data_IF_710483064740
#
_entry.id   IF_710483064740
#
_cell.length_a   1.000
_cell.length_b   1.000
_cell.length_c   1.000
_cell.angle_alpha   90.00
_cell.angle_beta   90.00
_cell.angle_gamma   90.00
#
_symmetry.space_group_name_H-M   'P 1'
#
loop_
_entity.id
_entity.type
_entity.pdbx_description
1 polymer ?
#
# COMPACT_ATOMS: atom_id res chain seq x y z
N UNK A 1 16.61 29.60 -44.66
CA UNK A 1 16.95 28.54 -43.75
C UNK A 1 16.07 28.76 -42.25
N UNK A 2 15.17 27.58 -41.57
CA UNK A 2 14.83 27.38 -40.67
C UNK A 2 13.74 26.13 -40.57
N UNK A 3 14.25 25.59 -40.94
CA UNK A 3 12.92 23.95 -41.39
C UNK A 3 14.10 23.00 -40.64
N UNK A 4 15.62 23.25 -40.87
CA UNK A 4 16.08 22.08 -39.70
C UNK A 4 16.11 22.10 -38.41
N UNK A 5 15.85 23.09 -37.75
CA UNK A 5 15.15 23.14 -35.99
C UNK A 5 14.01 22.72 -35.51
N UNK A 6 13.03 22.48 -36.70
CA UNK A 6 12.15 22.14 -36.43
C UNK A 6 12.11 20.29 -36.01
N UNK A 7 12.49 19.72 -36.86
CA UNK A 7 12.97 18.45 -37.24
C UNK A 7 13.55 18.12 -35.57
N UNK A 8 14.49 18.64 -35.42
CA UNK A 8 14.84 18.61 -34.04
C UNK A 8 14.41 18.88 -32.81
N UNK A 9 13.20 19.80 -32.56
CA UNK A 9 12.36 19.43 -31.38
C UNK A 9 11.16 18.13 -31.76
N UNK A 10 11.22 17.96 -32.58
CA UNK A 10 9.88 16.43 -32.94
C UNK A 10 10.71 15.21 -32.37
N UNK A 11 11.87 15.19 -32.76
CA UNK A 11 12.89 13.92 -31.98
C UNK A 11 12.76 13.27 -30.77
N UNK A 12 13.29 14.88 -29.90
CA UNK A 12 13.30 14.47 -28.45
C UNK A 12 11.80 14.28 -27.85
N UNK A 13 10.72 14.61 -28.11
CA UNK A 13 9.20 14.54 -27.61
C UNK A 13 8.73 12.95 -28.03
N UNK A 14 9.31 12.50 -29.11
CA UNK A 14 9.05 11.01 -28.99
C UNK A 14 10.12 10.60 -28.82
N UNK A 15 11.19 10.50 -28.03
CA UNK A 15 12.34 10.09 -27.81
C UNK A 15 12.31 9.79 -25.82
N UNK A 16 11.80 10.59 -25.26
CA UNK A 16 10.82 10.98 -24.35
C UNK A 16 9.76 10.48 -23.57
N UNK A 17 8.87 9.79 -24.28
CA UNK A 17 7.08 8.88 -24.73
C UNK A 17 8.07 7.91 -24.27
N UNK A 18 8.44 7.27 -25.50
CA UNK A 18 8.95 6.20 -25.70
C UNK A 18 10.24 5.05 -24.53
N UNK A 19 10.87 6.39 -23.84
CA UNK A 19 11.67 5.70 -22.43
C UNK A 19 10.67 5.59 -21.57
N UNK A 20 9.72 6.39 -21.21
CA UNK A 20 8.96 6.22 -19.99
C UNK A 20 7.91 5.06 -20.28
N UNK A 21 7.86 5.01 -21.63
CA UNK A 21 6.88 3.08 -21.82
C UNK A 21 7.93 1.64 -21.70
N UNK A 22 9.57 1.91 -21.64
CA UNK A 22 10.18 1.19 -21.82
C UNK A 22 10.62 1.15 -19.99
N UNK A 23 10.53 2.09 -19.56
CA UNK A 23 10.70 2.19 -18.13
C UNK A 23 8.98 1.56 -16.97
N UNK A 24 8.35 1.55 -17.75
CA UNK A 24 6.96 0.82 -17.08
C UNK A 24 6.45 -0.43 -17.23
N UNK A 25 7.03 -1.01 -18.77
CA UNK A 25 6.35 -2.37 -19.23
C UNK A 25 7.36 -3.88 -18.86
N UNK A 26 8.64 -3.58 -18.05
CA UNK A 26 9.70 -4.70 -18.22
C UNK A 26 8.81 -5.55 -16.53
N UNK A 27 7.71 -5.98 -17.10
CA UNK A 27 7.49 -7.14 -16.21
C UNK A 27 7.86 -8.72 -16.73
N UNK A 28 9.28 -8.87 -16.42
CA UNK A 28 9.85 -10.50 -16.05
C UNK A 28 9.71 -10.80 -15.30
N UNK A 29 8.72 -11.05 -14.99
CA UNK A 29 8.64 -12.03 -14.00
C UNK A 29 7.96 -13.36 -14.45
N UNK A 30 9.20 -14.09 -14.84
CA UNK A 30 9.01 -15.31 -15.07
C UNK A 30 9.94 -16.52 -14.75
N UNK A 31 11.44 -16.28 -14.61
CA UNK A 31 12.28 -17.03 -15.12
C UNK A 31 12.83 -16.56 -13.19
N UNK A 32 13.33 -15.65 -13.01
CA UNK A 32 13.98 -15.90 -11.51
C UNK A 32 12.99 -15.88 -10.36
N UNK A 33 11.89 -16.56 -10.57
CA UNK A 33 10.88 -16.77 -9.34
C UNK A 33 11.22 -17.96 -8.44
N UNK A 34 12.48 -19.17 -8.91
CA UNK A 34 12.33 -20.02 -8.15
C UNK A 34 13.62 -20.25 -7.43
N UNK A 35 14.54 -19.23 -7.45
CA UNK A 35 16.24 -18.63 -6.49
C UNK A 35 15.77 -17.31 -5.41
N UNK A 36 14.48 -16.15 -5.90
CA UNK A 36 13.85 -15.55 -4.45
C UNK A 36 13.54 -16.47 -3.57
N UNK A 37 12.74 -17.52 -3.84
CA UNK A 37 11.89 -18.32 -2.60
C UNK A 37 12.77 -18.85 -1.70
N UNK A 38 14.05 -19.00 -2.19
CA UNK A 38 15.31 -19.04 -0.80
C UNK A 38 15.93 -18.19 0.05
N UNK A 39 15.59 -16.79 -0.46
CA UNK A 39 16.35 -15.66 -0.26
C UNK A 39 14.61 -14.70 0.25
N UNK A 40 13.53 -14.68 0.69
CA UNK A 40 12.63 -14.38 1.00
C UNK A 40 12.35 -15.29 2.35
N UNK A 41 13.11 -16.25 2.83
CA UNK A 41 13.34 -16.69 4.14
C UNK A 41 13.69 -15.15 5.18
N UNK A 42 13.32 -14.27 5.18
CA UNK A 42 14.13 -13.29 6.11
C UNK A 42 13.97 -12.02 6.08
N UNK A 43 12.92 -11.67 5.16
CA UNK A 43 12.70 -10.40 5.06
C UNK A 43 10.76 -10.13 5.29
N UNK A 44 10.11 -9.66 5.88
CA UNK A 44 8.99 -9.37 6.52
C UNK A 44 7.88 -9.05 5.45
N UNK A 45 7.40 -10.34 4.38
CA UNK A 45 7.18 -10.25 3.43
C UNK A 45 5.57 -9.43 2.69
N UNK A 46 4.93 -9.05 3.71
CA UNK A 46 3.72 -8.50 3.63
C UNK A 46 3.61 -7.29 3.35
N UNK A 47 4.59 -6.32 3.12
CA UNK A 47 4.76 -5.26 2.49
C UNK A 47 3.95 -4.23 3.73
N UNK A 48 3.56 -4.39 5.04
CA UNK A 48 2.83 -3.76 5.99
C UNK A 48 4.03 -2.90 6.61
N UNK A 49 4.09 -1.64 6.47
CA UNK A 49 5.35 -0.62 7.32
C UNK A 49 4.80 -0.36 8.97
N UNK A 50 5.96 -0.66 9.93
CA UNK A 50 5.74 -0.07 10.84
C UNK A 50 5.83 0.97 11.22
N UNK A 51 4.34 1.34 11.33
CA UNK A 51 4.06 3.11 11.69
C UNK A 51 3.27 3.03 13.04
N UNK A 52 3.83 4.71 13.75
CA UNK A 52 2.85 4.73 14.88
C UNK A 52 1.44 4.65 14.43
N UNK A 53 0.52 4.34 15.49
CA UNK A 53 -0.88 4.00 15.07
C UNK A 53 -1.25 5.52 15.47
N UNK A 54 -2.72 6.20 14.51
CA UNK A 54 -3.06 7.34 15.00
C UNK A 54 -3.84 7.46 16.14
N UNK A 55 -3.78 8.74 16.55
CA UNK A 55 -4.45 8.75 18.42
C UNK A 55 -5.57 8.36 18.37
N UNK A 56 -5.92 8.17 19.67
CA UNK A 56 -7.47 7.41 20.16
C UNK A 56 -7.55 5.79 19.46
N UNK A 57 -5.93 5.20 18.33
CA UNK A 57 -6.27 4.38 17.95
C UNK A 57 -6.16 3.04 18.61
N UNK A 58 -6.56 1.69 19.18
CA UNK A 58 -5.94 0.99 19.04
C UNK A 58 -4.44 0.02 18.72
N UNK A 59 -3.43 0.18 18.88
CA UNK A 59 -2.31 -0.22 18.55
C UNK A 59 -2.02 -1.90 18.23
N UNK A 60 -3.40 -2.69 19.05
CA UNK A 60 -3.87 -3.85 18.55
C UNK A 60 -4.94 -4.16 17.79
N UNK A 61 -4.95 -5.64 17.25
CA UNK A 61 -6.08 -5.39 16.01
C UNK A 61 -5.78 -5.32 14.79
N UNK A 62 -7.18 -5.48 14.32
CA UNK A 62 -7.23 -4.55 12.50
C UNK A 62 -8.08 -3.59 13.01
N UNK A 63 -7.29 -2.41 12.10
CA UNK A 63 -8.39 -1.19 12.09
C UNK A 63 -8.47 -0.64 10.23
N UNK A 64 -9.41 -0.44 9.98
CA UNK A 64 -9.60 -0.50 9.09
C UNK A 64 -9.92 1.44 8.27
N UNK A 65 -9.03 1.74 8.07
CA UNK A 65 -9.24 3.67 7.44
C UNK A 65 -9.76 3.48 5.93
N UNK A 66 -11.07 3.92 6.16
CA UNK A 66 -12.05 3.96 5.43
C UNK A 66 -12.96 5.23 4.75
N UNK A 67 -12.87 6.32 4.39
CA UNK A 67 -13.95 7.36 3.88
C UNK A 67 -15.46 6.47 3.92
N UNK A 68 -15.82 7.22 4.96
CA UNK A 68 -17.72 7.16 5.19
C UNK A 68 -17.98 7.74 3.39
N UNK A 69 -18.80 7.15 3.36
CA UNK A 69 -19.85 7.28 1.22
C UNK A 69 -18.66 7.85 0.40
N UNK A 70 -18.65 6.95 0.04
CA UNK A 70 -17.95 6.71 -1.41
C UNK A 70 -18.88 5.54 -2.48
N UNK A 71 -19.30 6.20 -3.49
CA UNK A 71 -19.96 5.37 -4.01
C UNK A 71 -18.70 4.35 -5.18
N UNK A 72 -17.47 4.53 -4.84
CA UNK A 72 -16.14 4.14 -5.55
C UNK A 72 -15.75 2.66 -5.59
N UNK A 73 -14.85 2.88 -6.32
CA UNK A 73 -13.81 1.63 -6.18
C UNK A 73 -13.41 0.56 -4.82
N UNK A 74 -13.10 1.82 -3.85
CA UNK A 74 -12.28 1.77 -2.74
C UNK A 74 -13.20 1.47 -2.15
N UNK A 75 -14.48 2.05 -1.93
CA UNK A 75 -15.47 1.64 -1.01
C UNK A 75 -15.94 0.01 -0.92
N UNK A 76 -16.13 -0.49 -2.42
CA UNK A 76 -16.38 -1.76 -2.99
C UNK A 76 -14.90 -2.49 -2.27
N UNK A 77 -13.74 -2.48 -2.11
CA UNK A 77 -12.55 -3.16 -1.92
C UNK A 77 -12.61 -3.14 -0.12
N UNK A 78 -13.04 -1.66 0.28
CA UNK A 78 -13.43 -2.11 1.77
C UNK A 78 -14.76 -2.66 2.33
N UNK A 79 -15.70 -3.00 1.85
CA UNK A 79 -16.60 -3.68 1.62
C UNK A 79 -16.24 -5.02 1.82
N UNK A 80 -15.47 -5.50 0.71
CA UNK A 80 -15.01 -7.43 0.48
C UNK A 80 -13.94 -7.60 1.37
N UNK A 81 -13.47 -6.64 1.60
CA UNK A 81 -11.89 -6.82 2.93
C UNK A 81 -13.03 -7.32 4.62
N UNK A 82 -14.07 -6.45 4.56
CA UNK A 82 -14.82 -6.30 5.54
C UNK A 82 -15.68 -7.07 5.80
N UNK A 83 -16.26 -8.20 4.49
CA UNK A 83 -16.64 -9.34 4.76
C UNK A 83 -15.86 -10.01 4.65
N UNK A 84 -14.70 -10.51 4.44
CA UNK A 84 -14.06 -11.56 4.25
C UNK A 84 -13.49 -11.65 6.00
N UNK A 85 -13.04 -10.89 6.43
CA UNK A 85 -12.62 -10.47 8.10
C UNK A 85 -14.08 -11.28 9.06
N UNK A 86 -15.13 -10.49 8.70
CA UNK A 86 -16.35 -10.82 9.49
C UNK A 86 -16.55 -12.77 8.91
N UNK A 87 -16.71 -12.95 7.55
CA UNK A 87 -17.02 -14.29 7.49
C UNK A 87 -15.97 -15.41 8.44
N UNK A 88 -14.80 -14.69 8.26
CA UNK A 88 -13.41 -15.46 9.60
C UNK A 88 -13.71 -15.23 10.76
N UNK A 89 -14.49 -14.61 11.60
CA UNK A 89 -14.80 -14.09 12.76
C UNK A 89 -14.01 -13.25 13.40
N UNK A 90 -13.02 -12.42 12.28
CA UNK A 90 -12.09 -11.72 13.05
C UNK A 90 -12.44 -10.42 13.30
N UNK A 91 -12.43 -9.82 14.56
CA UNK A 91 -12.70 -8.75 14.89
C UNK A 91 -11.84 -7.39 14.20
N UNK A 92 -12.60 -6.54 13.75
CA UNK A 92 -11.81 -5.33 13.34
C UNK A 92 -12.59 -3.41 14.07
N UNK A 93 -12.11 -3.22 13.81
CA UNK A 93 -12.30 -1.68 14.07
C UNK A 93 -12.70 -0.92 12.33
N UNK A 94 -13.47 0.07 12.78
CA UNK A 94 -13.28 0.73 11.23
C UNK A 94 -13.69 2.37 11.79
N UNK A 95 -12.68 3.31 11.03
CA UNK A 95 -12.80 4.83 11.40
C UNK A 95 -12.33 5.57 9.87
N UNK A 96 -12.94 6.43 9.69
CA UNK A 96 -12.69 7.40 8.69
C UNK A 96 -11.73 8.60 9.07
N UNK A 97 -11.31 8.65 10.07
CA UNK A 97 -10.23 9.28 9.81
C UNK A 97 -9.12 9.11 10.92
N UNK A 98 -7.97 9.61 10.49
CA UNK A 98 -5.98 9.16 11.19
C UNK A 98 -6.22 10.67 11.82
N UNK A 99 -5.28 10.91 12.96
CA UNK A 99 -4.70 11.88 13.66
C UNK A 99 -3.69 11.70 14.24
N UNK A 100 -2.34 12.14 14.06
CA UNK A 100 -1.32 12.48 14.32
C UNK A 100 -0.61 13.26 14.87
N UNK A 101 -0.99 13.50 16.46
CA UNK A 101 -0.13 14.47 17.22
C UNK A 101 1.04 14.35 17.38
N UNK A 102 1.79 13.06 17.70
CA UNK A 102 2.92 12.77 18.32
C UNK A 102 3.68 12.14 17.61
N UNK A 103 4.43 12.82 16.10
CA UNK A 103 5.11 11.73 15.84
C UNK A 103 6.62 12.13 16.10
N UNK A 104 7.92 11.18 16.39
CA UNK A 104 8.94 11.30 16.76
C UNK A 104 9.96 11.83 16.05
N UNK A 105 9.96 12.31 14.83
CA UNK A 105 10.73 12.62 14.10
C UNK A 105 10.55 12.90 11.81
N UNK A 106 10.78 13.44 11.52
CA UNK A 106 10.48 13.59 9.89
C UNK A 106 10.42 12.18 9.28
N UNK A 107 11.55 11.52 9.73
CA UNK A 107 11.11 10.39 8.93
C UNK A 107 10.17 9.20 9.42
N UNK A 108 9.72 9.26 10.09
CA UNK A 108 8.39 8.79 10.79
C UNK A 108 7.20 9.19 9.94
N UNK A 109 7.41 10.91 9.96
CA UNK A 109 6.12 11.72 9.21
C UNK A 109 6.10 11.52 7.85
N UNK A 110 7.39 10.88 7.40
CA UNK A 110 7.39 10.38 5.89
C UNK A 110 6.64 8.98 5.61
N UNK A 111 7.43 7.86 6.62
CA UNK A 111 6.57 6.57 6.55
C UNK A 111 5.16 6.85 6.84
N UNK A 112 4.56 7.63 7.86
CA UNK A 112 3.21 7.46 7.93
C UNK A 112 2.66 7.93 6.67
N UNK A 113 3.08 9.41 5.86
CA UNK A 113 2.61 10.13 4.88
C UNK A 113 2.53 8.81 3.70
N UNK A 114 4.04 8.01 3.30
CA UNK A 114 3.42 7.38 2.37
C UNK A 114 2.93 5.94 2.79
N UNK A 115 1.94 5.92 3.58
CA UNK A 115 1.21 4.85 3.51
C UNK A 115 -0.31 5.23 3.75
N UNK A 116 -0.31 6.54 4.07
CA UNK A 116 -1.67 7.29 4.25
C UNK A 116 -2.47 8.08 3.14
N UNK A 117 -1.15 8.58 2.21
CA UNK A 117 -0.79 8.86 0.82
C UNK A 117 -1.59 7.55 -0.02
N UNK A 118 -1.75 6.65 0.30
CA UNK A 118 -1.60 5.26 -0.55
C UNK A 118 -2.97 4.88 -0.67
N UNK A 119 -3.69 4.37 -1.82
CA UNK A 119 -5.03 3.68 -2.45
C UNK A 119 -5.43 3.72 -0.98
N UNK A 120 -7.05 3.67 -0.58
CA UNK A 120 -7.85 3.85 0.26
C UNK A 120 -8.29 1.81 -0.22
N UNK A 121 -8.93 1.56 1.01
CA UNK A 121 -8.30 1.58 2.26
C UNK A 121 -7.08 0.87 2.87
N UNK A 122 -6.95 1.79 4.14
CA UNK A 122 -5.53 1.66 4.32
C UNK A 122 -5.82 0.90 6.10
N UNK A 123 -5.13 0.03 5.94
CA UNK A 123 -5.57 -0.93 7.33
C UNK A 123 -3.92 -0.81 8.01
N UNK A 124 -4.61 -1.19 9.31
CA UNK A 124 -3.61 -1.54 10.26
C UNK A 124 -3.83 -2.84 10.71
N UNK A 125 -2.69 -3.57 11.19
CA UNK A 125 -2.96 -4.93 11.95
C UNK A 125 -1.59 -4.96 13.30
N UNK A 126 -2.04 -4.73 14.14
CA UNK A 126 -1.05 -4.66 15.40
C UNK A 126 0.41 -3.74 15.23
N UNK A 127 -0.44 -2.49 14.70
CA UNK A 127 0.88 -1.32 14.67
C UNK A 127 1.89 -1.66 13.80
N UNK A 128 1.48 -2.32 12.36
CA UNK A 128 1.76 -2.26 11.47
C UNK A 128 0.89 -1.93 9.77
N UNK A 129 1.19 -0.87 9.07
CA UNK A 129 -0.11 -0.41 8.17
C UNK A 129 0.36 -0.46 6.54
N UNK A 130 -0.70 -0.53 6.08
CA UNK A 130 -1.01 -1.01 4.59
C UNK A 130 -1.93 0.01 3.75
N UNK A 131 -1.45 0.61 2.58
CA UNK A 131 -2.53 0.78 1.24
C UNK A 131 -3.04 0.13 0.67
N UNK A 132 -4.16 -0.25 0.59
CA UNK A 132 -5.12 -0.63 -0.33
C UNK A 132 -4.50 -2.83 0.13
N UNK A 133 -4.68 -2.98 1.63
CA UNK A 133 -3.98 -4.57 1.20
C UNK A 133 -4.88 -5.49 0.64
N UNK A 134 -4.69 -6.95 0.09
CA UNK A 134 -5.85 -7.84 0.09
C UNK A 134 -6.16 -8.53 1.43
N UNK A 135 -7.52 -8.93 1.25
CA UNK A 135 -7.79 -9.53 2.51
C UNK A 135 -7.18 -10.73 2.96
N UNK A 136 -6.13 -11.52 2.22
CA UNK A 136 -5.96 -12.70 2.30
C UNK A 136 -4.34 -12.08 3.15
N UNK A 137 -3.70 -10.84 3.13
CA UNK A 137 -2.47 -10.04 3.52
C UNK A 137 -3.40 -9.66 4.74
N UNK A 138 -3.97 -9.47 5.21
CA UNK A 138 -4.73 -8.64 6.38
C UNK A 138 -4.47 -10.21 7.27
N UNK A 139 -5.59 -11.23 6.73
CA UNK A 139 -5.24 -12.34 7.60
C UNK A 139 -4.23 -12.91 8.06
N UNK A 140 -3.15 -12.95 7.00
CA UNK A 140 -1.52 -13.80 6.84
C UNK A 140 -1.03 -12.66 8.18
N UNK A 141 -0.99 -11.45 7.72
CA UNK A 141 -0.52 -9.80 9.24
C UNK A 141 -0.83 -10.55 10.80
N UNK A 142 -2.21 -11.10 10.41
CA UNK A 142 -3.22 -10.76 11.61
C UNK A 142 -3.01 -12.03 12.80
N UNK A 143 -2.47 -13.33 11.56
CA UNK A 143 -2.62 -14.66 12.12
C UNK A 143 -0.48 -14.57 12.64
N UNK A 144 0.68 -14.29 11.85
CA UNK A 144 1.43 -13.66 12.37
C UNK A 144 1.71 -13.65 13.87
N UNK A 145 1.03 -12.16 14.32
CA UNK A 145 1.38 -11.40 15.07
C UNK A 145 0.57 -12.06 16.04
N UNK A 146 -0.55 -13.01 16.31
CA UNK A 146 -0.79 -13.45 17.42
C UNK A 146 -0.49 -15.18 17.49
N UNK A 147 1.26 -15.10 17.21
CA UNK A 147 1.73 -16.29 16.92
C UNK A 147 3.26 -16.31 18.02
N UNK A 148 3.09 -14.17 17.53
CA UNK A 148 4.43 -14.10 18.30
C UNK A 148 4.39 -13.40 20.00
#
# INVERSE_FOLDING_TARGET
MNVLKVCAALGVVVAATALWKSYVSTGELNEMGSRLIEKVKGSDSTGFASIPTPDGVSSRGIVIFAPRNCPSDAARRTEVLVQHLSSKGIRYSRTDSANYDNLASAEEASRVMSVMNGPIPVVYVNGKAKANPTPEEVEAEHSRSSKG
#
